data_IF_781597478862
#
_entry.id   IF_781597478862
#
_cell.length_a   1.000
_cell.length_b   1.000
_cell.length_c   1.000
_cell.angle_alpha   90.00
_cell.angle_beta   90.00
_cell.angle_gamma   90.00
#
_symmetry.space_group_name_H-M   'P 1'
#
loop_
_entity.id
_entity.type
_entity.pdbx_description
1 polymer ?
#
# COMPACT_ATOMS: atom_id res chain seq x y z
N UNK A 1 8.82 -14.87 26.65
CA UNK A 1 8.81 -14.05 25.25
C UNK A 1 7.30 -14.17 25.63
N UNK A 2 6.82 -13.26 25.37
CA UNK A 2 5.44 -12.59 24.64
C UNK A 2 4.85 -13.42 23.93
N UNK A 3 3.49 -13.73 23.80
CA UNK A 3 3.36 -14.32 22.26
C UNK A 3 2.09 -13.58 21.66
N UNK A 4 2.67 -12.91 20.36
CA UNK A 4 1.70 -12.15 19.45
C UNK A 4 1.23 -12.86 18.34
N UNK A 5 0.08 -12.41 18.28
CA UNK A 5 -0.30 -12.96 16.69
C UNK A 5 -1.04 -12.13 15.28
N UNK A 6 -0.72 -12.32 14.79
CA UNK A 6 -0.88 -10.81 13.39
C UNK A 6 -1.57 -11.82 12.60
N UNK A 7 -3.19 -11.56 12.57
CA UNK A 7 -3.85 -11.74 11.29
C UNK A 7 -3.97 -10.72 10.19
N UNK A 8 -3.89 -10.93 9.35
CA UNK A 8 -3.24 -10.40 8.07
C UNK A 8 -1.76 -10.12 7.45
N UNK A 9 -1.05 -10.70 6.66
CA UNK A 9 0.17 -10.66 6.27
C UNK A 9 0.35 -9.74 4.80
N UNK A 10 -0.38 -8.72 4.68
CA UNK A 10 -0.22 -7.94 4.10
C UNK A 10 0.62 -6.57 4.24
N UNK A 11 0.82 -5.33 3.55
CA UNK A 11 2.05 -4.04 3.80
C UNK A 11 2.21 -4.03 4.94
N UNK A 12 0.91 -3.76 6.20
CA UNK A 12 1.37 -3.37 7.53
C UNK A 12 1.84 -4.75 8.42
N UNK A 13 0.86 -5.55 8.25
CA UNK A 13 1.50 -6.81 8.81
C UNK A 13 2.66 -7.40 8.84
N UNK A 14 3.10 -7.59 7.46
CA UNK A 14 4.79 -7.93 6.86
C UNK A 14 5.59 -7.04 7.43
N UNK A 15 5.51 -5.53 7.89
CA UNK A 15 6.14 -4.54 8.37
C UNK A 15 6.19 -4.67 9.61
N UNK A 16 5.02 -5.16 10.41
CA UNK A 16 5.12 -4.45 12.03
C UNK A 16 5.73 -6.20 12.52
N UNK A 17 5.84 -7.96 11.77
CA UNK A 17 6.47 -8.68 11.85
C UNK A 17 7.85 -8.56 11.69
N UNK A 18 8.25 -8.11 11.01
CA UNK A 18 9.77 -7.54 10.63
C UNK A 18 10.73 -6.58 11.17
N UNK A 19 9.31 -5.82 11.83
CA UNK A 19 10.27 -4.80 13.23
C UNK A 19 10.06 -4.85 14.57
N UNK A 20 9.18 -6.01 14.76
CA UNK A 20 8.96 -6.74 16.30
C UNK A 20 10.53 -7.43 16.31
N UNK A 21 10.46 -7.38 18.12
CA UNK A 21 11.95 -7.38 18.45
C UNK A 21 11.46 -8.65 18.59
N UNK A 22 12.26 -9.90 18.30
CA UNK A 22 12.41 -11.23 18.58
C UNK A 22 13.01 -11.79 19.72
N UNK A 23 14.08 -10.91 20.43
CA UNK A 23 13.62 -11.31 21.62
C UNK A 23 12.92 -10.96 23.21
N UNK A 24 11.52 -10.07 22.53
CA UNK A 24 10.74 -10.09 23.06
C UNK A 24 9.16 -10.92 23.15
N UNK A 25 9.30 -10.97 21.63
CA UNK A 25 8.30 -11.89 21.39
C UNK A 25 8.25 -13.17 20.24
N UNK A 26 7.35 -13.59 20.51
CA UNK A 26 7.13 -15.08 19.58
C UNK A 26 6.19 -14.72 18.62
N UNK A 27 6.37 -14.79 17.47
CA UNK A 27 5.70 -13.18 16.31
C UNK A 27 4.89 -14.94 15.45
N UNK A 28 3.64 -14.96 15.55
CA UNK A 28 3.25 -15.53 14.65
C UNK A 28 2.10 -15.27 13.41
N UNK A 29 2.02 -15.20 12.25
CA UNK A 29 1.35 -14.25 11.12
C UNK A 29 0.41 -15.55 10.55
N UNK A 30 -0.92 -15.17 10.21
CA UNK A 30 -1.81 -15.92 9.84
C UNK A 30 -2.79 -15.09 9.21
N UNK A 31 -2.15 -15.56 7.27
CA UNK A 31 -2.80 -15.42 6.11
C UNK A 31 -2.69 -16.23 5.22
N UNK A 32 -4.31 -16.35 4.85
CA UNK A 32 -4.70 -17.17 3.85
C UNK A 32 -3.80 -16.73 2.08
N UNK A 33 -3.78 -15.41 1.78
CA UNK A 33 -2.69 -14.98 0.56
C UNK A 33 -4.28 -14.60 -0.22
N UNK A 34 -5.16 -14.90 0.01
CA UNK A 34 -6.11 -14.19 -1.36
C UNK A 34 -6.56 -12.87 -0.99
N UNK A 35 -7.19 -12.22 -2.35
CA UNK A 35 -7.27 -11.08 -2.34
C UNK A 35 -6.44 -9.91 -2.22
N UNK A 36 -5.03 -10.13 -1.39
CA UNK A 36 -3.91 -9.13 -0.98
C UNK A 36 -4.17 -7.92 -2.01
N UNK A 37 -4.88 -6.39 -1.45
CA UNK A 37 -4.71 -5.59 -1.87
C UNK A 37 -3.15 -5.28 -2.43
N UNK A 38 -2.00 -5.85 -1.39
CA UNK A 38 -0.67 -5.46 -1.64
C UNK A 38 -0.02 -6.43 -2.73
N UNK A 39 -0.68 -7.23 -3.30
CA UNK A 39 -0.04 -7.49 -4.32
C UNK A 39 -0.67 -7.18 -5.47
N UNK A 40 -1.60 -6.48 -5.60
CA UNK A 40 -2.13 -6.31 -6.50
C UNK A 40 -2.61 -4.47 -6.92
N UNK A 41 -1.07 -4.07 -6.41
CA UNK A 41 -1.33 -2.79 -6.24
C UNK A 41 -0.18 -2.33 -6.94
N UNK A 42 -0.51 -1.13 -7.54
CA UNK A 42 0.12 -0.36 -8.65
C UNK A 42 1.73 0.45 -8.59
N UNK A 43 1.76 0.51 -6.43
CA UNK A 43 3.41 0.41 -6.04
C UNK A 43 3.78 2.05 -6.29
N UNK A 44 2.75 3.00 -6.55
CA UNK A 44 3.81 4.42 -6.93
C UNK A 44 3.90 4.68 -5.58
N UNK A 45 5.09 5.25 -5.25
CA UNK A 45 5.30 6.28 -4.14
C UNK A 45 5.60 8.16 -4.28
N UNK A 46 4.31 8.87 -3.91
CA UNK A 46 5.18 9.91 -4.93
C UNK A 46 3.19 10.49 -4.30
N UNK A 47 3.50 10.42 -2.92
CA UNK A 47 1.89 11.26 -2.21
C UNK A 47 1.93 12.70 -1.91
N UNK A 48 3.14 13.33 -2.60
CA UNK A 48 3.23 15.09 -1.91
C UNK A 48 2.09 15.71 -2.68
N UNK A 49 1.97 15.83 -4.06
CA UNK A 49 0.90 16.36 -4.85
C UNK A 49 -0.35 16.03 -4.97
N UNK A 50 -0.28 15.62 -3.92
CA UNK A 50 -1.81 14.99 -3.85
C UNK A 50 -2.94 16.64 -3.04
N UNK A 51 -3.84 16.73 -3.81
CA UNK A 51 -5.16 17.60 -3.47
C UNK A 51 -5.95 17.20 -2.17
N UNK A 52 -5.86 16.05 -1.71
CA UNK A 52 -6.62 15.78 -0.63
C UNK A 52 -6.24 16.56 0.87
N UNK A 53 -7.86 17.10 1.16
CA UNK A 53 -7.95 18.20 2.31
C UNK A 53 -7.80 17.33 3.91
N UNK A 54 -7.39 16.15 3.56
CA UNK A 54 -7.23 15.55 5.19
C UNK A 54 -5.94 15.64 5.43
N UNK A 55 -5.49 17.00 6.11
CA UNK A 55 -4.18 17.43 6.95
C UNK A 55 -3.38 15.54 7.32
N UNK A 56 -3.91 15.13 8.43
CA UNK A 56 -3.55 13.65 8.76
C UNK A 56 -3.40 12.95 7.89
N UNK A 57 -4.14 12.45 6.84
CA UNK A 57 -3.48 11.84 6.08
C UNK A 57 -2.53 11.93 5.13
N UNK A 58 -1.99 13.46 4.75
CA UNK A 58 -1.43 13.92 4.10
C UNK A 58 -0.02 13.62 4.91
N UNK A 59 0.17 14.10 6.10
CA UNK A 59 1.42 13.88 7.08
C UNK A 59 1.44 12.39 7.15
N UNK A 60 0.91 11.62 7.18
CA UNK A 60 1.16 9.98 7.17
C UNK A 60 1.50 9.34 5.89
N UNK A 61 1.14 10.18 5.09
CA UNK A 61 1.50 9.77 3.55
C UNK A 61 3.22 9.99 3.41
N UNK A 62 3.02 11.22 3.82
CA UNK A 62 4.35 11.92 3.46
C UNK A 62 5.79 11.76 4.42
N UNK A 63 5.15 11.15 5.88
CA UNK A 63 6.29 10.45 6.76
C UNK A 63 6.21 8.68 6.28
N UNK A 64 5.22 8.36 5.28
CA UNK A 64 5.41 7.06 5.06
C UNK A 64 6.52 7.21 3.83
N UNK A 65 6.34 7.91 2.95
CA UNK A 65 7.53 7.96 1.55
C UNK A 65 8.55 8.37 2.11
N UNK A 66 8.95 9.25 3.35
CA UNK A 66 10.03 9.61 4.26
C UNK A 66 10.67 8.22 4.77
N UNK A 67 10.11 7.19 5.30
CA UNK A 67 10.63 6.27 5.50
C UNK A 67 11.34 5.56 4.71
N UNK A 68 11.09 5.47 3.47
CA UNK A 68 11.68 4.47 2.20
C UNK A 68 13.14 4.36 2.43
N UNK A 69 13.92 5.81 2.67
CA UNK A 69 15.52 5.18 2.78
C UNK A 69 15.84 4.22 3.95
N UNK A 70 15.30 4.50 5.04
CA UNK A 70 15.23 3.00 6.30
C UNK A 70 14.76 2.30 5.97
N UNK A 71 13.54 1.54 5.40
CA UNK A 71 13.02 0.35 4.96
C UNK A 71 14.50 -0.24 4.00
N UNK A 72 14.55 0.22 3.32
CA UNK A 72 15.65 -0.02 1.77
C UNK A 72 16.63 -0.17 2.77
N UNK A 73 17.46 0.30 3.71
CA UNK A 73 18.72 -0.24 4.64
C UNK A 73 18.00 -1.37 5.46
N UNK A 74 16.98 -1.09 6.33
CA UNK A 74 16.73 -2.16 7.34
C UNK A 74 16.41 -3.17 6.85
N UNK A 75 15.41 -3.13 5.54
CA UNK A 75 15.12 -4.77 5.03
C UNK A 75 16.30 -5.33 3.77
N UNK A 76 17.46 -4.48 3.43
CA UNK A 76 17.97 -4.89 2.20
C UNK A 76 17.08 -4.96 1.00
N UNK A 77 16.63 -4.15 1.11
CA UNK A 77 15.61 -3.99 -0.40
C UNK A 77 16.27 -3.28 -1.41
N UNK A 78 16.41 -4.68 -2.70
CA UNK A 78 16.99 -4.89 -4.00
C UNK A 78 16.13 -3.40 -4.71
N UNK A 79 16.74 -3.10 -5.58
CA UNK A 79 16.06 -2.20 -6.67
C UNK A 79 15.06 -2.94 -7.67
N UNK A 80 15.44 -4.22 -7.51
CA UNK A 80 13.54 -4.88 -8.07
C UNK A 80 12.52 -4.74 -7.29
N UNK A 81 12.59 -4.84 -5.67
CA UNK A 81 11.96 -4.48 -4.87
C UNK A 81 11.44 -3.26 -4.71
N UNK A 82 12.06 -1.95 -4.58
CA UNK A 82 12.09 -0.29 -4.42
C UNK A 82 12.99 0.15 -5.01
N UNK A 83 12.44 1.19 -5.67
CA UNK A 83 13.35 2.10 -6.06
C UNK A 83 12.59 3.69 -6.70
N UNK A 84 13.51 4.43 -6.15
CA UNK A 84 13.56 5.87 -6.53
C UNK A 84 13.72 6.18 -7.84
N UNK A 85 12.92 6.20 -8.75
CA UNK A 85 13.14 6.23 -10.18
C UNK A 85 12.11 7.49 -10.54
N UNK A 86 11.85 8.58 -9.46
CA UNK A 86 10.98 9.62 -9.97
C UNK A 86 10.01 9.11 -10.40
N UNK A 87 9.31 10.53 -10.29
CA UNK A 87 7.97 10.15 -11.05
C UNK A 87 7.66 11.55 -12.54
N UNK A 88 7.21 11.50 -13.22
CA UNK A 88 6.49 12.27 -14.45
C UNK A 88 4.92 12.53 -14.16
N UNK A 89 4.50 13.58 -13.99
CA UNK A 89 3.07 13.72 -14.09
C UNK A 89 2.81 14.60 -15.57
N UNK A 90 1.34 13.95 -15.84
CA UNK A 90 1.39 14.45 -17.33
C UNK A 90 -0.28 15.60 -16.81
N UNK A 91 -0.35 16.65 -17.05
CA UNK A 91 -1.67 17.72 -16.76
C UNK A 91 -1.44 18.57 -18.28
N UNK A 92 -2.63 19.16 -18.08
CA UNK A 92 -2.68 20.74 -18.71
C UNK A 92 -1.86 21.40 -18.52
N UNK A 93 -0.87 22.50 -19.56
CA UNK A 93 0.21 23.14 -19.11
C UNK A 93 -0.29 24.14 -17.81
N UNK A 94 -1.36 24.60 -17.75
CA UNK A 94 -1.60 25.84 -16.44
C UNK A 94 -1.34 25.17 -15.38
N UNK A 95 -2.20 23.34 -15.64
CA UNK A 95 -2.80 22.49 -14.12
C UNK A 95 -0.89 22.04 -13.62
N UNK A 96 -0.16 21.86 -14.34
CA UNK A 96 1.32 21.66 -14.22
C UNK A 96 1.98 22.72 -13.41
N UNK A 97 2.09 24.20 -14.07
CA UNK A 97 2.69 25.46 -13.23
C UNK A 97 1.91 25.44 -11.56
N UNK A 98 0.60 25.11 -11.14
CA UNK A 98 0.24 25.37 -10.15
C UNK A 98 0.82 24.22 -9.51
N UNK A 99 0.85 22.87 -10.11
CA UNK A 99 1.35 21.73 -9.15
C UNK A 99 2.84 21.91 -9.17
N UNK A 100 3.68 22.50 -9.64
CA UNK A 100 5.20 22.93 -9.49
C UNK A 100 5.41 23.57 -8.24
N UNK A 101 4.29 24.53 -8.31
CA UNK A 101 4.22 25.88 -7.15
C UNK A 101 4.39 24.58 -6.23
N UNK A 102 2.97 24.37 -5.85
CA UNK A 102 2.81 23.64 -4.67
C UNK A 102 4.09 22.31 -4.33
N UNK A 103 4.13 22.03 -5.21
CA UNK A 103 5.62 20.88 -4.84
C UNK A 103 7.10 21.74 -4.28
N UNK A 104 7.32 22.91 -4.77
CA UNK A 104 8.58 23.42 -4.09
C UNK A 104 7.76 24.19 -2.68
N UNK A 105 6.88 24.66 -2.53
CA UNK A 105 5.79 24.61 -1.00
C UNK A 105 6.16 23.51 0.09
N UNK A 106 5.68 22.69 -1.08
CA UNK A 106 5.67 21.62 -0.04
C UNK A 106 7.03 20.84 0.74
N UNK A 107 8.00 21.14 -0.53
CA UNK A 107 9.59 20.43 -0.27
C UNK A 107 10.11 21.31 0.89
N UNK A 108 9.61 22.33 1.55
CA UNK A 108 10.41 23.16 2.27
C UNK A 108 9.98 21.95 3.56
N UNK A 109 8.72 21.45 4.03
CA UNK A 109 8.48 20.60 4.89
C UNK A 109 8.78 19.16 4.89
N UNK A 110 8.76 18.42 3.48
CA UNK A 110 9.23 17.34 3.09
C UNK A 110 10.59 17.39 1.81
N UNK A 111 11.71 17.38 2.35
CA UNK A 111 13.07 17.65 1.23
C UNK A 111 12.98 16.49 0.49
N UNK A 112 12.16 15.02 0.96
CA UNK A 112 12.29 13.73 0.29
C UNK A 112 11.58 13.66 -1.11
N UNK A 113 10.83 14.89 -1.46
CA UNK A 113 10.47 15.15 -2.90
C UNK A 113 11.97 15.50 -3.63
N UNK A 114 12.94 15.64 -3.27
CA UNK A 114 14.04 15.99 -4.09
C UNK A 114 14.18 16.76 -5.22
N UNK A 115 14.18 16.90 -6.46
CA UNK A 115 14.71 17.53 -7.31
C UNK A 115 12.69 18.01 -8.14
N UNK A 116 12.48 19.08 -8.41
CA UNK A 116 11.34 19.17 -9.01
C UNK A 116 11.57 19.73 -10.09
N UNK A 117 11.29 19.61 -11.17
CA UNK A 117 12.09 19.64 -12.91
C UNK A 117 10.83 19.67 -13.76
N UNK A 118 10.12 21.43 -14.48
CA UNK A 118 9.54 21.51 -15.43
C UNK A 118 10.29 20.81 -16.78
N UNK A 119 9.84 19.80 -17.02
CA UNK A 119 10.46 18.91 -18.45
C UNK A 119 9.59 19.67 -19.37
N UNK A 120 10.35 19.73 -21.19
CA UNK A 120 9.47 19.43 -22.05
C UNK A 120 9.02 18.49 -22.73
N UNK A 121 8.35 18.76 -23.74
CA UNK A 121 7.61 17.76 -24.39
C UNK A 121 8.27 16.29 -24.74
N UNK A 122 9.76 16.68 -25.76
CA UNK A 122 10.92 15.96 -25.96
C UNK A 122 11.98 15.17 -24.95
N UNK A 123 11.83 16.05 -23.24
CA UNK A 123 12.58 15.90 -22.60
C UNK A 123 11.61 14.39 -21.78
N UNK A 124 10.20 14.99 -21.99
CA UNK A 124 9.57 14.10 -20.96
C UNK A 124 9.44 12.72 -22.35
N UNK A 125 9.10 12.23 -23.51
CA UNK A 125 9.61 11.45 -24.15
C UNK A 125 10.99 10.85 -24.20
N UNK A 126 12.60 11.69 -23.93
CA UNK A 126 13.26 10.68 -23.44
C UNK A 126 13.50 10.25 -22.14
N UNK A 127 12.78 10.63 -20.91
CA UNK A 127 12.51 10.02 -19.77
C UNK A 127 11.93 8.89 -19.65
N UNK A 128 10.68 8.82 -20.45
CA UNK A 128 9.65 7.68 -20.74
C UNK A 128 9.46 7.34 -22.20
N UNK A 129 10.16 6.71 -22.48
CA UNK A 129 9.76 7.02 -24.23
C UNK A 129 8.93 5.91 -24.62
N UNK A 130 7.54 5.64 -24.08
CA UNK A 130 6.17 5.11 -24.35
C UNK A 130 5.45 6.30 -24.57
N UNK A 131 5.69 7.14 -24.15
CA UNK A 131 4.74 8.96 -24.03
C UNK A 131 5.58 9.44 -25.26
N UNK A 132 4.10 9.91 -25.86
CA UNK A 132 4.17 11.00 -26.60
C UNK A 132 4.69 12.61 -26.40
N UNK A 133 4.99 13.07 -26.95
CA UNK A 133 6.08 14.09 -26.57
C UNK A 133 4.82 14.94 -26.02
N UNK A 134 4.78 15.41 -24.77
CA UNK A 134 3.89 16.29 -23.98
C UNK A 134 4.99 16.59 -22.87
N UNK A 135 4.76 17.93 -22.46
CA UNK A 135 5.40 18.28 -20.87
C UNK A 135 4.69 17.39 -19.74
N UNK A 136 5.50 17.71 -18.53
CA UNK A 136 5.46 16.97 -17.72
C UNK A 136 6.18 17.99 -16.17
N UNK A 137 5.69 17.49 -15.12
CA UNK A 137 6.34 17.70 -14.29
C UNK A 137 6.88 16.80 -13.63
N UNK A 138 8.75 16.93 -13.22
CA UNK A 138 9.28 15.35 -12.94
C UNK A 138 9.30 15.99 -11.46
N UNK A 139 9.61 14.58 -10.45
CA UNK A 139 9.62 14.56 -9.32
C UNK A 139 10.42 13.82 -8.60
N UNK A 140 12.11 14.11 -8.17
CA UNK A 140 12.82 12.96 -8.30
C UNK A 140 12.58 12.11 -7.31
N UNK A 141 12.33 12.88 -6.25
CA UNK A 141 11.70 11.81 -4.73
C UNK A 141 11.06 10.55 -5.13
N UNK A 142 10.23 10.57 -6.04
CA UNK A 142 9.13 9.61 -6.38
C UNK A 142 9.67 8.37 -7.11
N UNK A 143 8.84 7.23 -6.57
CA UNK A 143 9.51 5.59 -6.80
C UNK A 143 8.25 4.86 -6.87
N UNK A 144 8.79 3.47 -7.18
CA UNK A 144 7.83 2.40 -7.26
C UNK A 144 8.32 1.62 -5.80
N UNK A 145 7.48 0.76 -5.51
CA UNK A 145 7.12 -0.32 -4.96
C UNK A 145 6.62 -1.63 -5.70
N UNK A 146 8.02 -2.89 -5.87
CA UNK A 146 6.90 -4.54 -6.06
C UNK A 146 6.20 -4.70 -5.20
N UNK A 147 5.16 -4.67 -4.47
CA UNK A 147 4.05 -5.50 -3.75
C UNK A 147 4.09 -6.56 -3.78
N UNK A 148 4.15 -7.49 -4.14
CA UNK A 148 4.45 -9.04 -4.22
C UNK A 148 5.99 -9.78 -4.03
N UNK A 149 6.73 -8.69 -4.36
CA UNK A 149 8.38 -8.57 -4.06
C UNK A 149 8.90 -8.28 -3.16
N UNK A 150 8.47 -7.38 -2.43
CA UNK A 150 7.79 -6.96 -0.95
C UNK A 150 7.80 -8.05 0.14
N UNK A 151 6.80 -8.43 -0.19
CA UNK A 151 6.13 -9.16 0.54
C UNK A 151 6.52 -10.44 0.73
N UNK A 152 7.10 -11.33 -0.45
CA UNK A 152 7.80 -12.48 -0.15
C UNK A 152 9.10 -12.17 0.59
N UNK A 153 9.99 -11.13 0.05
CA UNK A 153 11.15 -10.86 1.00
C UNK A 153 11.06 -10.33 2.49
N UNK A 154 10.26 -10.08 2.73
CA UNK A 154 9.45 -9.48 3.81
C UNK A 154 9.71 -10.51 4.85
N UNK A 155 8.56 -11.82 4.37
CA UNK A 155 8.52 -13.26 4.70
C UNK A 155 9.65 -13.44 5.17
N UNK A 156 10.66 -14.48 4.27
CA UNK A 156 11.73 -14.62 3.96
C UNK A 156 13.41 -14.00 5.25
N UNK A 157 12.40 -12.65 5.06
CA UNK A 157 13.51 -11.98 6.59
C UNK A 157 12.71 -12.71 7.76
N UNK A 158 11.52 -12.86 7.77
CA UNK A 158 10.54 -12.42 9.08
C UNK A 158 11.12 -14.31 9.32
N UNK A 159 10.67 -15.18 8.43
CA UNK A 159 11.32 -16.88 8.81
C UNK A 159 12.53 -17.20 9.31
N UNK A 160 13.86 -15.80 8.73
CA UNK A 160 15.05 -16.09 8.80
C UNK A 160 15.16 -15.78 11.10
N UNK A 161 14.55 -14.62 11.15
CA UNK A 161 14.10 -14.59 12.63
C UNK A 161 13.35 -15.46 13.58
N UNK A 162 12.71 -16.69 13.10
CA UNK A 162 12.03 -17.17 13.83
C UNK A 162 10.54 -17.28 14.07
N UNK A 163 10.25 -16.20 12.97
CA UNK A 163 8.61 -15.94 12.82
C UNK A 163 8.24 -17.14 11.96
N UNK A 164 7.39 -17.30 12.51
CA UNK A 164 5.94 -18.58 12.05
C UNK A 164 5.17 -17.80 10.73
N UNK A 165 4.82 -18.66 10.05
CA UNK A 165 4.06 -18.20 9.23
C UNK A 165 2.31 -19.50 9.17
N UNK A 166 1.68 -19.34 9.42
CA UNK A 166 0.52 -20.35 9.11
C UNK A 166 -0.50 -19.37 7.56
N UNK A 167 -0.52 -20.23 6.78
CA UNK A 167 -1.36 -19.86 5.54
C UNK A 167 -2.84 -20.68 5.79
N UNK A 168 -3.57 -20.11 6.78
CA UNK A 168 -4.85 -20.43 7.11
C UNK A 168 -5.75 -19.24 7.28
N UNK A 169 -6.85 -19.11 7.21
CA UNK A 169 -7.86 -18.22 8.07
C UNK A 169 -7.86 -18.34 9.18
N UNK A 170 -7.73 -17.29 9.71
CA UNK A 170 -7.72 -16.96 11.32
C UNK A 170 -8.90 -16.17 12.05
N UNK A 171 -9.68 -17.19 13.40
CA UNK A 171 -10.36 -16.94 13.73
C UNK A 171 -9.96 -16.52 14.91
N UNK A 172 -10.67 -15.47 15.87
CA UNK A 172 -10.04 -15.45 17.21
C UNK A 172 -11.24 -15.28 18.30
N UNK A 173 -10.73 -15.62 20.02
CA UNK A 173 -12.19 -15.25 20.48
C UNK A 173 -10.79 -14.56 22.01
N UNK A 174 -11.82 -13.80 22.78
CA UNK A 174 -10.92 -13.24 23.98
C UNK A 174 -11.33 -14.32 24.91
N UNK A 175 -9.99 -13.75 25.73
CA UNK A 175 -9.59 -15.22 27.10
C UNK A 175 -9.99 -14.31 28.06
N UNK A 176 -9.90 -14.80 29.51
CA UNK A 176 -9.59 -13.73 30.35
C UNK A 176 -8.65 -12.54 30.73
N UNK A 177 -7.33 -13.94 30.28
CA UNK A 177 -5.98 -13.10 29.81
C UNK A 177 -5.24 -13.84 28.30
N UNK A 178 -5.70 -12.01 27.44
CA UNK A 178 -5.11 -12.47 26.20
C UNK A 178 -6.01 -13.10 25.16
N UNK A 179 -5.61 -13.69 24.40
CA UNK A 179 -6.32 -14.62 23.35
C UNK A 179 -6.41 -15.70 22.66
N UNK A 180 -7.36 -16.26 22.19
CA UNK A 180 -6.86 -17.45 21.50
C UNK A 180 -7.14 -17.41 19.86
N UNK A 181 -5.97 -17.68 19.33
CA UNK A 181 -6.07 -17.91 17.39
C UNK A 181 -6.97 -19.35 17.61
N UNK A 182 -7.79 -19.22 16.19
CA UNK A 182 -8.30 -20.64 15.87
C UNK A 182 -8.10 -20.59 14.51
N UNK A 183 -7.41 -21.59 13.68
CA UNK A 183 -7.58 -22.28 12.48
C UNK A 183 -8.18 -23.27 12.35
N UNK A 184 -8.61 -23.85 11.07
CA UNK A 184 -8.71 -25.46 10.92
C UNK A 184 -7.95 -26.64 11.25
N UNK A 185 -6.48 -26.26 11.95
CA UNK A 185 -5.67 -27.09 12.35
C UNK A 185 -5.24 -27.06 13.74
N UNK A 186 -5.11 -25.94 13.97
CA UNK A 186 -5.12 -25.66 15.86
C UNK A 186 -5.67 -24.64 16.11
N UNK A 187 -5.53 -24.85 18.22
CA UNK A 187 -5.65 -23.23 18.69
C UNK A 187 -4.72 -22.66 19.56
N UNK A 188 -4.67 -21.58 19.49
CA UNK A 188 -3.23 -21.35 20.07
C UNK A 188 -3.39 -20.05 20.96
N UNK A 189 -3.54 -20.15 22.22
CA UNK A 189 -3.20 -18.98 23.23
C UNK A 189 -2.29 -17.92 22.99
N UNK A 190 -2.46 -16.78 22.94
CA UNK A 190 -1.33 -15.71 22.55
C UNK A 190 -1.86 -14.25 23.86
N UNK A 191 -0.89 -13.99 23.96
CA UNK A 191 -0.28 -12.52 24.90
C UNK A 191 -1.52 -10.95 23.88
N UNK A 192 -0.94 -11.52 22.99
CA UNK A 192 -1.58 -10.29 21.70
C UNK A 192 -1.95 -10.18 20.84
N UNK A 193 -2.56 -9.58 20.20
CA UNK A 193 -3.32 -9.62 19.11
C UNK A 193 -3.29 -8.28 18.22
N UNK A 194 -2.87 -8.33 16.90
CA UNK A 194 -2.60 -7.38 16.03
C UNK A 194 -3.67 -7.60 14.39
N UNK A 195 -4.43 -7.06 14.14
CA UNK A 195 -5.43 -7.13 13.79
C UNK A 195 -5.00 -6.32 12.35
N UNK A 196 -4.61 -7.30 11.18
CA UNK A 196 -4.25 -6.14 10.24
C UNK A 196 -4.62 -6.58 8.86
N UNK A 197 -5.94 -6.99 8.65
CA UNK A 197 -6.72 -8.03 7.26
C UNK A 197 -6.91 -7.15 6.25
N UNK A 198 -6.38 -5.97 6.67
CA UNK A 198 -7.03 -4.80 5.26
C UNK A 198 -8.97 -4.62 5.20
N UNK A 199 -9.56 -5.47 4.14
CA UNK A 199 -11.32 -5.44 4.19
C UNK A 199 -11.55 -6.05 5.35
N UNK A 200 -11.19 -7.36 5.43
CA UNK A 200 -11.94 -8.47 6.33
C UNK A 200 -11.74 -7.87 7.82
N UNK A 201 -11.20 -6.92 8.29
CA UNK A 201 -11.32 -6.40 10.04
C UNK A 201 -13.03 -6.07 9.96
N UNK A 202 -13.65 -5.77 9.42
CA UNK A 202 -14.70 -5.81 9.52
C UNK A 202 -15.61 -6.82 10.18
N UNK A 203 -15.45 -7.94 9.23
CA UNK A 203 -15.66 -9.31 9.71
C UNK A 203 -15.46 -9.51 11.06
N UNK A 204 -14.07 -9.69 11.34
CA UNK A 204 -13.41 -9.99 12.51
C UNK A 204 -13.69 -9.42 13.79
N UNK A 205 -14.09 -8.03 14.02
CA UNK A 205 -14.47 -6.97 15.05
C UNK A 205 -15.95 -7.08 14.84
N UNK A 206 -16.32 -7.79 14.08
CA UNK A 206 -18.19 -7.65 14.38
C UNK A 206 -18.66 -9.20 15.65
N UNK A 207 -17.22 -9.94 15.76
CA UNK A 207 -17.43 -10.96 16.28
C UNK A 207 -17.24 -10.64 17.80
N UNK A 208 -17.24 -9.50 18.38
CA UNK A 208 -16.55 -9.01 19.51
C UNK A 208 -17.67 -7.49 19.51
N UNK A 209 -18.86 -7.53 19.08
CA UNK A 209 -19.82 -6.82 18.88
C UNK A 209 -19.57 -4.90 18.42
N UNK A 210 -18.64 -5.28 17.97
CA UNK A 210 -17.67 -3.69 17.35
C UNK A 210 -18.08 -3.55 15.82
N UNK A 211 -18.40 -2.48 15.25
CA UNK A 211 -18.57 -1.80 13.77
C UNK A 211 -17.44 -1.36 13.36
N UNK A 212 -17.34 -1.59 12.61
CA UNK A 212 -16.27 -0.74 11.68
C UNK A 212 -16.25 -0.04 10.47
N UNK A 213 -15.89 1.19 10.30
CA UNK A 213 -15.94 2.04 8.87
C UNK A 213 -14.72 1.48 8.09
N UNK A 214 -15.45 0.38 7.00
CA UNK A 214 -14.93 -0.59 6.38
C UNK A 214 -15.67 -0.82 4.98
N UNK A 215 -15.24 0.14 3.34
CA UNK A 215 -15.76 -0.29 2.21
C UNK A 215 -14.84 -1.38 1.33
N UNK A 216 -14.97 -2.34 1.55
CA UNK A 216 -14.08 -2.83 0.05
C UNK A 216 -14.50 -2.28 -1.14
N UNK A 217 -13.20 -2.51 -1.80
CA UNK A 217 -13.36 -2.32 -3.14
C UNK A 217 -12.05 -3.33 -4.40
N UNK A 218 -12.87 -3.65 -5.09
CA UNK A 218 -12.07 -4.40 -6.46
C UNK A 218 -11.23 -2.90 -6.91
N UNK A 219 -10.18 -3.81 -6.65
CA UNK A 219 -9.30 -2.89 -8.30
C UNK A 219 -8.22 -3.99 -8.85
N UNK A 220 -8.45 -3.81 -10.17
CA UNK A 220 -7.80 -4.45 -11.08
C UNK A 220 -6.78 -3.96 -12.06
N UNK A 221 -5.58 -4.04 -12.57
CA UNK A 221 -4.26 -3.49 -12.92
C UNK A 221 -3.37 -4.69 -14.24
N UNK A 222 -3.32 -3.93 -15.05
CA UNK A 222 -2.53 -4.83 -16.30
C UNK A 222 -0.86 -5.30 -15.93
N UNK A 223 -0.49 -5.77 -16.16
CA UNK A 223 1.05 -6.27 -16.05
C UNK A 223 1.51 -7.14 -17.51
N UNK A 224 2.23 -6.14 -18.11
CA UNK A 224 2.66 -6.43 -19.56
C UNK A 224 4.07 -6.49 -19.43
N UNK A 225 4.48 -7.89 -19.71
CA UNK A 225 5.97 -8.35 -20.49
C UNK A 225 6.37 -7.92 -21.54
N UNK A 226 7.19 -6.67 -21.55
CA UNK A 226 8.00 -6.04 -22.32
C UNK A 226 9.15 -6.45 -23.04
N UNK A 227 9.37 -6.34 -24.37
CA UNK A 227 10.96 -6.19 -24.91
C UNK A 227 11.67 -5.52 -24.50
N UNK A 228 11.30 -3.86 -23.42
CA UNK A 228 12.10 -2.86 -22.81
C UNK A 228 13.11 -3.17 -21.72
N UNK A 229 14.35 -3.62 -21.71
CA UNK A 229 14.96 -3.98 -20.99
C UNK A 229 15.69 -3.24 -20.26
N UNK A 230 15.64 -1.87 -20.48
CA UNK A 230 15.76 -0.82 -19.45
C UNK A 230 14.98 -0.40 -18.73
N UNK A 231 13.20 -0.80 -18.97
CA UNK A 231 12.86 -0.02 -18.31
C UNK A 231 12.49 0.65 -16.60
N UNK A 232 13.78 -0.55 -16.01
CA UNK A 232 13.74 -0.26 -15.25
C UNK A 232 14.06 1.29 -14.57
N UNK A 233 15.08 1.98 -15.39
CA UNK A 233 15.98 3.31 -15.50
C UNK A 233 14.59 4.18 -15.78
N UNK A 234 13.27 4.02 -16.44
CA UNK A 234 12.03 4.85 -16.43
C UNK A 234 11.53 5.10 -14.90
N UNK A 235 10.79 6.49 -15.04
CA UNK A 235 9.98 7.00 -13.96
C UNK A 235 9.04 6.77 -13.66
N UNK A 236 8.22 6.41 -12.72
CA UNK A 236 6.39 6.07 -12.58
C UNK A 236 5.66 7.75 -13.56
N UNK A 237 4.82 6.93 -14.29
CA UNK A 237 3.96 8.39 -15.30
C UNK A 237 2.87 8.34 -14.65
N UNK A 238 2.27 9.19 -13.70
CA UNK A 238 0.88 9.85 -13.56
C UNK A 238 0.49 10.43 -14.64
N UNK A 239 -0.67 9.66 -15.36
CA UNK A 239 -1.34 10.23 -16.10
C UNK A 239 -2.54 11.39 -16.00
N UNK A 240 -2.97 12.11 -16.75
CA UNK A 240 -4.03 12.94 -16.33
C UNK A 240 -5.10 12.13 -16.60
N UNK A 241 -5.86 11.12 -15.55
CA UNK A 241 -6.93 9.90 -15.55
C UNK A 241 -6.59 9.28 -14.82
N UNK A 242 -7.29 7.76 -14.85
CA UNK A 242 -7.30 6.96 -13.38
C UNK A 242 -6.13 6.20 -13.25
N UNK A 243 -5.47 5.95 -14.81
CA UNK A 243 -4.47 4.48 -15.04
C UNK A 243 -3.14 5.76 -15.32
N UNK A 244 -2.11 4.61 -14.20
CA UNK A 244 -0.93 5.22 -14.33
C UNK A 244 -0.26 4.11 -15.53
N UNK A 245 1.32 4.29 -15.47
CA UNK A 245 2.19 3.34 -16.18
C UNK A 245 3.27 3.48 -15.08
N UNK A 246 3.68 2.14 -14.69
CA UNK A 246 4.62 2.05 -13.51
C UNK A 246 5.64 0.86 -14.64
N UNK A 247 6.76 1.10 -14.79
CA UNK A 247 8.02 0.51 -15.08
C UNK A 247 8.53 -0.09 -14.22
N UNK A 248 8.93 -1.39 -14.31
CA UNK A 248 9.50 -2.05 -13.26
C UNK A 248 11.14 -2.83 -14.07
N UNK A 249 11.63 -3.55 -13.78
CA UNK A 249 12.84 -4.60 -14.54
C UNK A 249 12.21 -5.61 -15.22
N UNK A 250 13.03 -5.68 -16.27
CA UNK A 250 12.97 -6.48 -16.93
C UNK A 250 11.88 -6.36 -18.14
N UNK A 251 11.51 -5.22 -18.61
CA UNK A 251 10.45 -5.10 -19.78
C UNK A 251 9.17 -5.36 -19.02
N UNK A 252 8.91 -5.44 -17.47
CA UNK A 252 7.47 -5.39 -16.99
C UNK A 252 7.00 -3.84 -16.45
N UNK A 253 5.77 -3.72 -17.58
CA UNK A 253 4.87 -2.46 -16.93
C UNK A 253 4.01 -2.88 -16.93
N UNK A 254 3.37 -1.88 -15.57
CA UNK A 254 2.22 -2.28 -15.02
C UNK A 254 1.01 -1.32 -15.44
N UNK A 255 0.11 -0.99 -15.62
CA UNK A 255 -0.74 -0.10 -16.13
C UNK A 255 -2.59 -0.66 -14.85
N UNK A 256 -2.66 0.85 -14.41
CA UNK A 256 -3.80 0.16 -13.33
C UNK A 256 -3.94 1.50 -12.54
N UNK A 257 -4.65 2.03 -11.88
CA UNK A 257 -5.68 0.24 -11.93
C UNK A 257 -6.96 1.06 -12.01
N UNK A 258 -7.90 0.17 -11.82
CA UNK A 258 -9.56 0.15 -11.72
C UNK A 258 -10.05 0.58 -10.37
N UNK A 259 -11.38 1.10 -10.14
CA UNK A 259 -12.09 1.11 -9.14
C UNK A 259 -13.29 1.09 -8.73
N UNK A 260 -13.66 -0.52 -7.98
CA UNK A 260 -15.03 -1.19 -8.92
C UNK A 260 -15.45 -1.48 -7.66
N UNK A 261 -16.50 -0.21 -6.97
CA UNK A 261 -17.13 -0.89 -5.75
C UNK A 261 -18.35 -2.20 -5.45
N UNK A 262 -18.73 -2.54 -6.75
CA UNK A 262 -19.84 -2.61 -6.52
C UNK A 262 -19.40 -4.74 -6.19
N UNK A 263 -18.58 -5.03 -7.03
CA UNK A 263 -17.65 -6.04 -7.33
C UNK A 263 -16.61 -6.39 -5.85
N UNK A 264 -16.64 -5.76 -5.12
CA UNK A 264 -15.40 -5.38 -4.11
C UNK A 264 -14.84 -7.34 -3.79
N UNK A 265 -15.41 -7.74 -3.46
CA UNK A 265 -14.86 -8.97 -3.06
C UNK A 265 -14.70 -10.38 -4.23
N UNK A 266 -14.98 -9.57 -5.70
CA UNK A 266 -14.79 -10.64 -6.82
C UNK A 266 -13.69 -10.61 -7.51
N UNK A 267 -12.68 -11.80 -7.27
CA UNK A 267 -11.43 -11.47 -7.85
C UNK A 267 -11.13 -11.83 -9.11
N UNK A 268 -11.93 -12.21 -9.64
CA UNK A 268 -12.23 -12.37 -11.07
C UNK A 268 -11.94 -11.40 -12.31
N UNK A 269 -11.04 -11.63 -13.05
CA UNK A 269 -10.16 -10.51 -14.40
C UNK A 269 -11.39 -10.21 -15.68
N UNK A 270 -11.54 -9.06 -15.66
CA UNK A 270 -12.98 -8.49 -16.81
C UNK A 270 -12.13 -7.95 -17.75
N UNK A 271 -12.61 -8.41 -18.92
CA UNK A 271 -12.59 -7.58 -20.18
C UNK A 271 -12.63 -5.93 -19.84
N UNK A 272 -13.64 -5.55 -19.16
CA UNK A 272 -13.59 -4.09 -18.83
C UNK A 272 -12.70 -2.94 -18.58
N UNK A 273 -12.08 -4.04 -17.58
CA UNK A 273 -10.91 -3.89 -16.87
C UNK A 273 -9.63 -3.21 -17.57
N UNK A 274 -9.47 -4.11 -18.88
CA UNK A 274 -8.49 -4.09 -19.90
C UNK A 274 -9.22 -2.84 -20.68
N UNK A 275 -10.38 -3.00 -21.45
CA UNK A 275 -10.83 -1.67 -21.56
C UNK A 275 -10.51 -0.27 -21.18
N UNK A 276 -11.28 -0.63 -19.93
CA UNK A 276 -10.97 1.23 -19.21
C UNK A 276 -9.73 1.65 -18.92
N UNK A 277 -8.68 0.97 -19.06
CA UNK A 277 -7.35 0.87 -18.47
C UNK A 277 -6.47 1.54 -20.17
N UNK A 278 -6.79 0.48 -21.23
CA UNK A 278 -5.93 0.81 -22.56
C UNK A 278 -6.47 2.00 -23.15
N UNK A 279 -8.17 2.27 -22.70
CA UNK A 279 -8.41 3.33 -23.32
C UNK A 279 -7.93 4.57 -23.08
N UNK A 280 -8.28 4.70 -21.65
CA UNK A 280 -7.96 5.53 -20.68
C UNK A 280 -6.13 5.92 -20.84
N UNK A 281 -5.31 5.20 -21.34
CA UNK A 281 -3.97 5.01 -21.66
C UNK A 281 -3.49 5.45 -22.90
N UNK A 282 -3.99 5.04 -23.89
CA UNK A 282 -3.79 5.22 -25.37
C UNK A 282 -3.53 6.66 -25.62
N UNK A 283 -4.57 7.96 -25.32
CA UNK A 283 -4.10 8.95 -25.76
C UNK A 283 -2.69 9.49 -25.31
N UNK A 284 -1.71 9.03 -24.52
CA UNK A 284 -0.73 9.22 -23.86
C UNK A 284 0.41 8.76 -24.39
N UNK A 285 0.09 7.72 -24.97
CA UNK A 285 1.30 6.96 -25.47
C UNK A 285 1.75 7.34 -27.17
N UNK A 286 3.02 7.05 -27.23
CA UNK A 286 3.38 7.50 -28.58
C UNK A 286 2.86 6.46 -29.72
N UNK A 287 2.70 4.95 -29.42
CA UNK A 287 2.10 3.89 -30.24
C UNK A 287 1.57 2.79 -28.92
N UNK A 288 0.77 3.06 -29.14
CA UNK A 288 0.14 2.30 -27.75
C UNK A 288 0.35 0.88 -28.02
N UNK A 289 -0.12 0.38 -29.38
CA UNK A 289 0.11 -0.98 -29.87
C UNK A 289 1.74 -1.61 -29.41
N UNK A 290 2.59 -0.73 -29.36
CA UNK A 290 3.51 -1.22 -28.73
C UNK A 290 3.84 -2.19 -27.17
N UNK A 291 3.04 -1.49 -26.51
CA UNK A 291 2.68 -2.13 -25.33
C UNK A 291 1.45 -2.46 -25.17
N UNK A 292 0.09 -2.65 -26.02
CA UNK A 292 -0.95 -3.76 -25.53
C UNK A 292 -1.21 -4.72 -26.27
N UNK A 293 -0.13 -4.89 -27.25
CA UNK A 293 0.20 -6.27 -28.34
C UNK A 293 0.77 -6.71 -27.61
N UNK A 294 1.41 -6.73 -26.49
CA UNK A 294 2.77 -7.62 -25.22
C UNK A 294 1.66 -8.81 -24.53
N UNK A 295 1.99 -9.77 -24.47
CA UNK A 295 2.02 -10.83 -23.24
C UNK A 295 1.70 -10.34 -22.31
N UNK A 296 0.60 -10.30 -21.27
CA UNK A 296 -0.22 -9.39 -19.97
C UNK A 296 -0.93 -10.76 -19.26
N UNK A 297 -0.77 -10.26 -17.95
CA UNK A 297 -1.71 -11.09 -17.26
C UNK A 297 -2.33 -9.78 -15.84
N UNK A 298 -3.16 -10.06 -15.11
CA UNK A 298 -3.82 -9.21 -14.35
C UNK A 298 -3.36 -9.19 -12.95
N UNK A 299 -3.40 -8.31 -12.28
CA UNK A 299 -3.37 -8.31 -10.63
C UNK A 299 -4.91 -7.73 -10.31
N UNK A 300 -5.46 -8.99 -9.15
CA UNK A 300 -7.13 -8.21 -8.84
C UNK A 300 -6.55 -8.41 -7.10
N UNK A 301 -7.19 -7.63 -6.33
CA UNK A 301 -7.25 -7.53 -5.11
C UNK A 301 -8.40 -6.44 -4.23
N UNK A 302 -8.48 -6.41 -3.37
CA UNK A 302 -9.59 -6.11 -2.65
C UNK A 302 -9.21 -4.87 -1.35
N UNK A 303 -9.44 -3.84 -1.92
CA UNK A 303 -8.73 -2.63 -1.28
C UNK A 303 -9.91 -2.41 -0.11
N UNK A 304 -9.42 -1.42 1.09
CA UNK A 304 -10.45 -1.22 2.03
C UNK A 304 -10.10 0.14 2.32
N UNK A 305 -11.01 1.15 2.11
CA UNK A 305 -11.75 2.45 1.94
C UNK A 305 -12.65 2.33 3.57
N UNK A 306 -12.31 3.89 3.59
CA UNK A 306 -13.17 4.68 4.91
C UNK A 306 -13.84 5.39 4.07
N UNK A 307 -14.90 6.09 5.24
CA UNK A 307 -16.02 7.01 4.24
C UNK A 307 -15.47 7.88 4.39
N UNK A 308 -14.26 8.61 4.74
CA UNK A 308 -13.38 9.43 4.86
C UNK A 308 -12.14 9.60 3.71
N UNK A 309 -11.74 8.80 3.37
CA UNK A 309 -10.64 7.78 2.81
C UNK A 309 -9.39 8.06 3.72
N UNK A 310 -9.56 7.80 4.64
CA UNK A 310 -8.20 7.76 6.04
C UNK A 310 -7.68 6.90 6.39
N UNK A 311 -6.70 5.73 6.39
CA UNK A 311 -6.47 4.63 7.27
C UNK A 311 -6.56 5.30 8.98
N UNK A 312 -6.26 4.22 9.54
CA UNK A 312 -6.97 4.68 10.51
C UNK A 312 -5.89 3.01 11.84
N UNK A 313 -5.05 3.31 12.95
CA UNK A 313 -4.25 2.30 13.11
C UNK A 313 -4.15 2.20 14.94
N UNK A 314 -3.72 1.04 15.90
CA UNK A 314 -3.86 1.32 17.18
C UNK A 314 -4.63 0.32 17.65
N UNK A 315 -4.03 1.07 19.11
CA UNK A 315 -4.66 -0.36 20.32
C UNK A 315 -5.95 0.66 20.53
N UNK A 316 -6.70 -0.56 20.95
CA UNK A 316 -8.26 -0.60 21.35
C UNK A 316 -8.54 -0.33 22.51
N UNK A 317 -8.39 0.66 23.24
CA UNK A 317 -8.82 0.85 24.65
C UNK A 317 -9.08 -0.21 25.51
N UNK A 318 -10.60 -0.67 25.14
CA UNK A 318 -11.30 -1.03 25.35
C UNK A 318 -11.19 -3.04 25.61
N UNK A 319 -10.53 -3.26 24.68
CA UNK A 319 -9.93 -4.51 24.56
C UNK A 319 -8.15 -4.57 24.93
N UNK A 320 -7.71 -5.02 25.74
CA UNK A 320 -6.68 -5.18 26.28
C UNK A 320 -5.67 -5.86 25.47
N UNK A 321 -4.58 -5.41 24.83
CA UNK A 321 -3.24 -5.98 23.73
C UNK A 321 -4.17 -6.28 22.48
N UNK A 322 -4.60 -5.93 21.60
CA UNK A 322 -5.64 -5.68 20.76
C UNK A 322 -5.44 -4.05 20.08
N UNK A 323 -4.21 -4.51 18.79
CA UNK A 323 -3.87 -3.69 18.14
C UNK A 323 -4.74 -3.73 16.82
N UNK A 324 -5.40 -2.47 15.83
CA UNK A 324 -5.83 -2.79 14.52
C UNK A 324 -5.12 -1.60 13.41
N UNK A 325 -5.78 -2.21 12.33
CA UNK A 325 -4.68 -1.42 11.35
C UNK A 325 -5.63 -1.35 10.38
N UNK A 326 -6.50 -0.58 9.31
CA UNK A 326 -7.17 -1.34 8.14
C UNK A 326 -7.08 0.48 7.44
N UNK A 327 -8.21 0.75 6.04
CA UNK A 327 -8.60 1.85 5.60
C UNK A 327 -7.70 2.51 4.49
N UNK A 328 -6.74 1.50 4.22
CA UNK A 328 -5.60 2.12 3.44
C UNK A 328 -5.55 2.70 2.26
N UNK A 329 -6.82 2.24 1.57
CA UNK A 329 -7.10 2.26 0.12
C UNK A 329 -6.05 2.57 -0.78
N UNK A 330 -5.99 3.30 -1.65
CA UNK A 330 -5.05 3.40 -3.28
C UNK A 330 -3.38 3.89 -2.22
N UNK A 331 -3.42 4.66 -0.80
CA UNK A 331 -2.34 4.62 -0.63
C UNK A 331 -1.64 3.59 0.43
N UNK A 332 -1.88 3.01 0.25
CA UNK A 332 -0.93 1.25 1.03
C UNK A 332 -0.01 0.79 1.04
N UNK A 333 0.58 1.15 -0.23
CA UNK A 333 1.94 1.09 -0.30
C UNK A 333 3.03 2.13 0.23
N UNK A 334 2.49 3.34 0.63
CA UNK A 334 3.33 4.41 1.01
C UNK A 334 2.62 4.55 2.58
N UNK A 335 1.70 4.53 2.98
CA UNK A 335 1.31 4.25 4.40
C UNK A 335 1.45 2.89 4.95
N UNK A 336 1.48 1.86 4.39
CA UNK A 336 0.83 0.96 5.47
C UNK A 336 2.48 0.71 5.71
N UNK A 337 4.19 0.39 5.20
CA UNK A 337 5.27 -0.03 5.90
C UNK A 337 5.02 1.11 6.86
N UNK A 338 4.61 2.25 7.24
CA UNK A 338 5.50 3.78 8.21
C UNK A 338 4.17 3.11 9.30
N UNK A 339 2.68 2.57 9.47
CA UNK A 339 1.72 2.36 9.98
C UNK A 339 2.31 0.99 10.42
N UNK A 340 3.18 0.08 10.15
CA UNK A 340 3.22 -1.06 10.53
C UNK A 340 4.57 -0.77 11.64
N UNK A 341 5.60 0.03 11.28
CA UNK A 341 6.64 0.84 11.66
C UNK A 341 6.21 1.40 13.11
N UNK A 342 5.34 1.96 13.32
CA UNK A 342 4.55 2.43 14.33
C UNK A 342 3.84 1.54 15.49
N UNK A 343 3.21 0.42 14.58
CA UNK A 343 2.48 -0.69 15.51
C UNK A 343 3.74 -1.31 16.22
N UNK A 344 4.97 -1.61 15.52
CA UNK A 344 5.98 -1.73 16.20
C UNK A 344 6.51 -1.36 17.28
N UNK A 345 6.90 -0.04 17.18
CA UNK A 345 7.58 0.68 17.93
C UNK A 345 6.09 0.82 19.19
N UNK A 346 5.04 0.73 19.09
CA UNK A 346 4.44 0.73 20.02
C UNK A 346 4.65 -1.04 21.08
N UNK A 347 3.92 -2.09 20.33
CA UNK A 347 4.87 -3.24 21.05
C UNK A 347 6.35 -3.30 21.57
N UNK A 348 7.27 -2.42 20.96
CA UNK A 348 8.21 -2.45 21.72
C UNK A 348 8.72 -1.81 22.37
N UNK A 349 7.90 -0.57 22.72
CA UNK A 349 8.17 0.33 24.09
C UNK A 349 7.38 0.79 24.85
N UNK A 350 5.96 0.37 24.26
CA UNK A 350 4.60 1.20 24.90
C UNK A 350 4.08 2.39 24.88
N UNK A 351 4.93 2.91 23.52
CA UNK A 351 4.49 4.30 23.15
C UNK A 351 3.57 4.39 22.11
N UNK A 352 2.69 4.98 21.66
CA UNK A 352 1.77 4.65 20.63
C UNK A 352 1.71 6.59 20.12
N UNK A 353 2.22 6.98 19.03
CA UNK A 353 1.69 8.33 18.13
C UNK A 353 1.01 8.37 17.02
N UNK A 354 0.33 7.47 16.75
CA UNK A 354 -1.04 7.85 16.18
C UNK A 354 -1.68 8.69 16.03
N UNK A 355 -1.74 9.06 16.87
CA UNK A 355 -3.39 10.75 17.10
C UNK A 355 -2.10 11.29 15.86
N UNK A 356 -1.46 11.58 15.78
CA UNK A 356 -0.60 12.91 15.27
C UNK A 356 -1.14 12.55 13.34
N UNK A 357 -1.63 11.51 13.15
CA UNK A 357 -1.43 10.77 11.63
C UNK A 357 -3.08 10.34 11.20
N UNK A 358 -3.95 10.17 12.33
CA UNK A 358 -5.36 10.01 11.82
C UNK A 358 -6.48 10.38 12.66
N UNK A 359 -7.62 10.74 13.07
CA UNK A 359 -8.64 11.02 13.63
C UNK A 359 -8.66 10.01 14.93
N UNK A 360 -9.39 10.33 15.91
CA UNK A 360 -9.34 9.34 16.70
C UNK A 360 -10.14 7.76 16.85
N UNK A 361 -9.77 7.12 17.12
CA UNK A 361 -9.88 5.84 16.22
C UNK A 361 -11.67 4.82 16.60
N UNK A 362 -12.06 5.41 17.75
CA UNK A 362 -13.87 5.70 18.07
C UNK A 362 -14.45 6.55 16.66
N UNK A 363 -13.51 6.92 15.53
CA UNK A 363 -14.33 7.35 14.80
C UNK A 363 -14.79 5.94 13.76
N UNK A 364 -14.14 5.85 13.61
CA UNK A 364 -13.70 4.49 12.64
C UNK A 364 -14.02 2.86 13.36
N UNK A 365 -13.72 2.67 14.60
CA UNK A 365 -14.58 1.57 15.19
C UNK A 365 -15.49 1.76 16.59
N UNK A 366 -16.95 1.34 16.87
CA UNK A 366 -17.64 1.78 17.23
C UNK A 366 -18.25 0.71 18.39
N UNK A 367 -18.98 0.82 19.76
CA UNK A 367 -19.60 -0.44 19.87
C UNK A 367 -21.08 -0.40 18.98
N UNK A 368 -21.70 -1.15 18.59
CA UNK A 368 -22.60 -2.21 17.80
C UNK A 368 -23.65 -2.51 18.87
N UNK A 369 -24.87 -2.04 19.41
CA UNK A 369 -25.55 -2.07 20.39
C UNK A 369 -26.81 -2.86 19.77
N UNK A 370 -26.81 -3.45 18.44
CA UNK A 370 -27.99 -3.83 17.84
C UNK A 370 -27.85 -5.56 17.47
N UNK A 371 -26.57 -6.29 18.56
CA UNK A 371 -26.45 -7.40 17.87
C UNK A 371 -26.61 -8.53 19.72
#
# INVERSE_FOLDING_TARGET
MKKIAIIGGGIIGMTLANYLDPQKFDITVYDEGIGQATKASAGIISPWLSKRRNKKWYQLAREGAALFPKLVKDFQLTEDIYRQSGTVILRPAAALADLAHLAEERKQTAPEIGEITMLSAVQTAKFLPLLKETPSLFISGGGRLDGPAYLNHLQKRAEAKGVTFCSQRAHFRQLNQGWEIVTNSEKKSVDFLALTPGPHLKELLATLNLSVDIHPQKGQLLVFETPFTNSQQWPVAMLDGEADLIPFNQGKILLGATHENEQAWDLEETVSAFQQLTSGTAPFLKEADQLFKQPMHYRVGTRAYTSDFAPFFGPLPELPHLVVASGLGSSGLTTGPFIGYQLAEYFNTGTFKGELYQKPLSQYVKNNPSL
#
